data_IF_610179717433
#
_entry.id   IF_610179717433
#
_cell.length_a   1.000
_cell.length_b   1.000
_cell.length_c   1.000
_cell.angle_alpha   90.00
_cell.angle_beta   90.00
_cell.angle_gamma   90.00
#
_symmetry.space_group_name_H-M   'P 1'
#
loop_
_entity.id
_entity.type
_entity.pdbx_description
1 polymer ?
#
# COMPACT_ATOMS: atom_id res chain seq x y z
N UNK A 1 9.84 17.80 -5.50
CA UNK A 1 9.31 18.37 -6.97
C UNK A 1 7.98 17.79 -7.23
N UNK A 2 6.90 17.99 -7.67
CA UNK A 2 5.29 17.58 -8.20
C UNK A 2 5.92 16.79 -9.29
N UNK A 3 6.94 16.57 -9.93
CA UNK A 3 7.14 15.81 -11.04
C UNK A 3 7.65 14.48 -10.77
N UNK A 4 7.24 13.52 -11.31
CA UNK A 4 7.73 12.25 -11.48
C UNK A 4 9.29 11.94 -12.61
N UNK A 5 9.71 10.74 -12.31
CA UNK A 5 10.83 10.72 -13.51
C UNK A 5 10.70 11.13 -14.94
N UNK A 6 9.28 11.01 -14.89
CA UNK A 6 8.83 10.87 -16.68
C UNK A 6 8.17 12.64 -16.63
N UNK A 7 8.46 13.41 -15.80
CA UNK A 7 8.56 14.99 -16.32
C UNK A 7 7.17 15.10 -16.63
N UNK A 8 5.87 14.28 -15.78
CA UNK A 8 4.44 14.43 -15.15
C UNK A 8 4.19 15.03 -13.78
N UNK A 9 3.77 16.26 -13.38
CA UNK A 9 2.71 15.94 -12.06
C UNK A 9 2.46 15.00 -11.21
N UNK A 10 2.83 14.27 -10.42
CA UNK A 10 2.57 13.13 -9.95
C UNK A 10 2.25 13.14 -8.27
N UNK A 11 1.55 12.42 -7.77
CA UNK A 11 1.60 12.46 -5.98
C UNK A 11 1.66 10.93 -5.97
N UNK A 12 2.25 10.82 -4.88
CA UNK A 12 2.36 9.63 -4.18
C UNK A 12 0.82 9.37 -3.07
N UNK A 13 0.05 8.41 -3.67
CA UNK A 13 -0.74 8.20 -2.68
C UNK A 13 -0.68 6.73 -1.92
N UNK A 14 -0.76 7.03 -0.54
CA UNK A 14 -1.46 5.84 0.42
C UNK A 14 -2.53 5.61 0.63
N UNK A 15 -3.52 4.79 0.46
CA UNK A 15 -4.54 4.10 0.83
C UNK A 15 -4.52 2.82 1.50
N UNK A 16 -5.91 2.59 2.74
CA UNK A 16 -6.04 1.90 3.08
C UNK A 16 -7.66 1.48 2.36
N UNK A 17 -7.99 0.35 2.45
CA UNK A 17 -9.07 -0.15 1.47
C UNK A 17 -9.92 -1.50 2.03
N UNK A 18 -11.01 -1.50 2.33
CA UNK A 18 -11.15 -2.37 3.06
C UNK A 18 -11.91 -3.84 1.93
N UNK A 19 -12.09 -5.29 2.28
CA UNK A 19 -12.43 -5.53 1.14
C UNK A 19 -13.97 -5.88 0.56
N UNK A 20 -14.23 -4.71 0.97
CA UNK A 20 -15.67 -4.22 0.24
C UNK A 20 -15.29 -2.97 -0.51
N UNK A 21 -13.65 -3.04 -1.21
CA UNK A 21 -13.68 -2.05 -1.94
C UNK A 21 -13.90 -0.21 -1.02
N UNK A 22 -14.06 -0.14 0.12
CA UNK A 22 -14.23 1.30 0.65
C UNK A 22 -12.96 1.86 1.03
N UNK A 23 -12.93 3.31 0.90
CA UNK A 23 -11.07 3.85 1.27
C UNK A 23 -11.47 4.27 2.59
N UNK A 24 -11.13 3.40 3.67
CA UNK A 24 -10.95 4.23 5.04
C UNK A 24 -10.45 4.81 5.30
N UNK A 25 -8.81 5.20 4.42
CA UNK A 25 -8.13 6.21 4.90
C UNK A 25 -7.48 6.09 3.44
N UNK A 26 -6.69 7.59 3.96
CA UNK A 26 -5.83 7.98 2.60
C UNK A 26 -4.53 9.10 3.09
N UNK A 27 -3.65 9.19 2.02
CA UNK A 27 -2.48 10.03 2.34
C UNK A 27 -1.93 10.16 1.29
N UNK A 28 -2.10 11.80 0.66
CA UNK A 28 -1.38 12.14 -0.47
C UNK A 28 -0.28 12.91 -0.36
N UNK A 29 0.76 12.82 -1.42
CA UNK A 29 2.24 13.66 -0.50
C UNK A 29 2.72 13.88 -2.40
N UNK A 30 3.10 15.34 -2.57
CA UNK A 30 3.97 15.77 -3.72
C UNK A 30 4.92 15.96 -3.60
N UNK A 31 6.05 15.41 -2.33
CA UNK A 31 7.36 15.06 -2.73
C UNK A 31 7.59 13.69 -3.19
N UNK A 32 9.20 13.89 -3.60
CA UNK A 32 9.71 12.22 -3.86
C UNK A 32 9.87 11.63 -2.94
N UNK A 33 8.88 11.34 -2.58
CA UNK A 33 8.48 10.25 -1.35
C UNK A 33 8.21 8.75 -1.54
N UNK A 34 9.22 8.04 -1.13
CA UNK A 34 8.44 6.21 -1.60
C UNK A 34 7.17 6.49 -0.20
N UNK A 35 6.99 4.80 -0.37
CA UNK A 35 5.70 3.97 -0.13
C UNK A 35 5.56 4.36 1.60
N UNK A 36 7.38 3.91 1.91
CA UNK A 36 7.49 4.09 3.48
C UNK A 36 7.49 5.53 4.40
N UNK A 37 8.07 6.67 3.23
CA UNK A 37 8.04 8.00 3.20
C UNK A 37 6.26 8.85 3.64
N UNK A 38 5.51 8.06 2.52
CA UNK A 38 4.23 8.25 2.78
C UNK A 38 3.38 7.88 3.68
N UNK A 39 3.70 6.69 4.49
CA UNK A 39 3.52 5.93 5.85
C UNK A 39 4.01 6.66 6.39
N UNK A 40 5.19 6.73 6.94
CA UNK A 40 5.72 7.19 7.95
C UNK A 40 5.66 8.86 7.94
N UNK A 41 4.67 9.86 7.02
CA UNK A 41 4.42 10.53 7.43
C UNK A 41 2.50 11.08 7.52
N UNK A 42 2.06 9.85 7.33
CA UNK A 42 0.32 9.81 7.10
C UNK A 42 0.00 9.66 9.19
N UNK A 43 -1.24 10.27 9.00
CA UNK A 43 -1.47 10.23 10.45
C UNK A 43 -2.10 8.68 11.10
N UNK A 44 -2.18 8.08 9.93
CA UNK A 44 -2.62 5.84 10.07
C UNK A 44 -1.16 5.99 10.78
N UNK A 45 -0.33 6.41 10.48
CA UNK A 45 1.03 5.67 11.55
C UNK A 45 0.81 6.01 12.87
N UNK A 46 0.47 7.04 13.52
CA UNK A 46 -0.01 7.89 14.85
C UNK A 46 -0.98 7.33 14.93
N UNK A 47 -2.06 6.96 14.53
CA UNK A 47 -3.51 6.66 14.75
C UNK A 47 -3.52 4.89 15.34
N UNK A 48 -2.61 4.02 14.25
CA UNK A 48 -2.65 2.70 14.96
C UNK A 48 -1.49 2.58 15.91
N UNK A 49 -0.89 3.24 16.37
CA UNK A 49 -0.07 3.24 17.64
C UNK A 49 -0.59 3.30 18.64
N UNK A 50 -0.96 1.85 20.11
CA UNK A 50 -1.42 2.12 20.71
C UNK A 50 -3.40 1.69 20.25
N UNK A 51 -3.53 1.12 19.11
CA UNK A 51 -5.03 1.51 18.88
C UNK A 51 -5.26 0.06 18.05
N UNK A 52 -4.44 -0.41 17.61
CA UNK A 52 -4.46 -1.39 16.37
C UNK A 52 -4.25 -2.77 17.46
N UNK A 53 -5.57 -3.68 17.50
CA UNK A 53 -4.97 -4.99 18.27
C UNK A 53 -4.02 -5.92 18.15
N UNK A 54 -3.44 -6.47 19.52
CA UNK A 54 -2.07 -6.93 18.76
C UNK A 54 -2.19 -8.23 17.88
N UNK A 55 -3.32 -8.73 17.49
CA UNK A 55 -3.88 -10.14 16.87
C UNK A 55 -3.90 -9.54 15.24
N UNK A 56 -4.38 -7.80 14.82
CA UNK A 56 -4.56 -7.29 13.66
C UNK A 56 -2.93 -6.84 13.06
N UNK A 57 -2.90 -6.67 11.93
CA UNK A 57 -2.03 -6.01 10.85
C UNK A 57 -2.88 -5.67 9.47
N UNK A 58 -2.07 -4.51 9.31
CA UNK A 58 -2.33 -4.15 7.49
C UNK A 58 -1.72 -4.73 6.74
N UNK A 59 -2.09 -5.36 5.64
CA UNK A 59 -1.73 -5.93 4.81
C UNK A 59 -1.26 -5.07 3.78
N UNK A 60 0.12 -5.14 3.14
CA UNK A 60 0.81 -3.87 2.66
C UNK A 60 1.34 -4.15 1.48
N UNK A 61 1.51 -2.96 0.71
CA UNK A 61 2.59 -3.84 -0.80
C UNK A 61 4.04 -4.05 -0.57
N UNK A 62 4.79 -4.38 -1.45
CA UNK A 62 6.43 -4.93 -1.07
C UNK A 62 7.40 -3.13 -0.93
N UNK A 63 6.64 -2.37 -1.26
CA UNK A 63 7.60 -0.92 -0.94
C UNK A 63 7.35 -0.46 0.53
N UNK A 64 6.75 -1.28 1.52
CA UNK A 64 6.38 -1.04 2.80
C UNK A 64 7.41 -1.63 3.49
N UNK A 65 7.70 -1.28 4.58
CA UNK A 65 8.81 -2.34 5.62
C UNK A 65 7.93 -3.12 6.79
N UNK A 66 7.78 -4.24 6.56
CA UNK A 66 7.83 -5.28 7.43
C UNK A 66 7.39 -4.68 8.89
N UNK A 67 6.55 -4.93 9.91
CA UNK A 67 6.26 -4.56 10.92
C UNK A 67 5.03 -4.84 12.07
N UNK A 68 5.08 -4.72 13.72
CA UNK A 68 3.77 -5.57 14.36
C UNK A 68 2.84 -5.22 13.55
N UNK A 69 2.10 -4.00 13.05
CA UNK A 69 0.97 -3.56 12.19
C UNK A 69 1.23 -3.51 11.15
N UNK A 70 2.35 -4.73 10.23
CA UNK A 70 2.13 -4.28 8.61
C UNK A 70 2.43 -5.76 8.48
N UNK A 71 2.05 -6.62 7.57
CA UNK A 71 2.93 -7.45 6.80
C UNK A 71 3.18 -7.16 5.67
N UNK A 72 4.24 -7.58 4.47
CA UNK A 72 4.33 -7.26 3.39
C UNK A 72 4.54 -8.71 2.74
N UNK A 73 4.55 -8.73 1.55
CA UNK A 73 5.09 -10.00 0.79
C UNK A 73 6.72 -10.31 0.99
N UNK A 74 7.11 -11.82 1.03
CA UNK A 74 8.47 -11.79 0.36
C UNK A 74 9.48 -11.23 -0.71
N UNK A 75 10.32 -10.57 -0.28
CA UNK A 75 11.13 -10.23 -1.37
C UNK A 75 11.37 -11.33 -2.85
N UNK A 76 12.23 -11.09 -4.06
CA UNK A 76 11.65 -11.89 -4.86
C UNK A 76 13.09 -12.48 -4.38
N UNK A 77 14.04 -12.53 -4.26
CA UNK A 77 15.41 -12.89 -3.47
C UNK A 77 15.26 -13.93 -2.56
N UNK A 78 14.05 -13.94 -1.73
CA UNK A 78 13.43 -14.52 -0.89
C UNK A 78 12.75 -15.95 -1.22
N UNK A 79 12.27 -16.26 -2.39
CA UNK A 79 11.74 -17.12 -3.06
C UNK A 79 11.97 -18.50 -3.10
N UNK A 80 12.36 -18.81 -2.13
CA UNK A 80 13.51 -20.31 -1.83
C UNK A 80 12.59 -21.43 -1.80
N UNK A 81 11.36 -21.57 -1.81
CA UNK A 81 10.21 -22.85 -1.32
C UNK A 81 9.02 -22.29 -1.77
N UNK A 82 7.90 -23.40 -2.10
CA UNK A 82 6.55 -23.79 -2.24
C UNK A 82 5.79 -23.04 -1.51
N UNK A 83 5.84 -23.41 0.15
CA UNK A 83 5.06 -22.42 0.73
C UNK A 83 5.28 -20.58 0.46
N UNK A 84 6.79 -20.27 0.84
CA UNK A 84 6.38 -19.05 0.59
C UNK A 84 5.76 -18.56 -0.85
N UNK A 85 6.41 -18.97 -1.77
CA UNK A 85 5.39 -19.03 -3.35
C UNK A 85 3.97 -18.99 -3.01
N UNK A 86 3.34 -20.09 -2.41
CA UNK A 86 1.94 -20.32 -2.08
C UNK A 86 1.40 -19.28 -1.04
N UNK A 87 2.40 -18.59 -0.20
CA UNK A 87 1.84 -17.37 0.70
C UNK A 87 2.16 -16.03 -0.23
N UNK A 88 3.02 -15.61 -1.45
CA UNK A 88 2.73 -14.78 -1.97
C UNK A 88 1.94 -14.41 -2.84
N UNK A 89 1.64 -15.89 -3.48
CA UNK A 89 0.44 -15.80 -4.52
C UNK A 89 -1.09 -15.38 -3.62
N UNK A 90 -1.31 -15.88 -2.10
CA UNK A 90 -2.25 -15.54 -1.67
C UNK A 90 -2.35 -14.48 -1.39
N UNK A 91 -1.27 -13.56 -0.55
CA UNK A 91 -0.87 -12.38 -0.69
C UNK A 91 -1.08 -11.31 -1.79
N UNK A 92 -0.81 -11.75 -3.19
CA UNK A 92 -0.89 -10.70 -4.24
C UNK A 92 -2.41 -10.91 -4.80
N UNK A 93 -3.03 -11.31 -4.40
CA UNK A 93 -5.14 -11.96 -4.34
C UNK A 93 -5.14 -10.48 -3.47
N UNK A 94 -4.87 -10.50 -2.40
CA UNK A 94 -5.71 -9.47 -1.18
C UNK A 94 -5.40 -7.52 -1.66
N UNK A 95 -4.74 -7.85 -2.71
CA UNK A 95 -4.36 -6.14 -3.40
C UNK A 95 -5.32 -6.05 -4.63
N UNK A 96 -6.35 -6.97 -5.09
CA UNK A 96 -7.23 -6.79 -5.87
C UNK A 96 -8.46 -6.12 -5.15
N UNK A 97 -8.99 -6.05 -4.26
CA UNK A 97 -9.82 -5.05 -3.83
C UNK A 97 -9.68 -3.58 -3.37
N UNK A 98 -7.99 -3.42 -3.21
CA UNK A 98 -7.28 -1.97 -3.89
C UNK A 98 -7.21 -1.56 -5.00
N UNK A 99 -6.86 -2.30 -6.29
CA UNK A 99 -6.99 -2.14 -7.55
C UNK A 99 -8.04 -2.10 -8.01
N UNK A 100 -9.03 -2.77 -7.40
CA UNK A 100 -10.96 -2.24 -7.89
C UNK A 100 -11.27 -1.13 -7.63
N UNK A 101 -10.82 -1.07 -6.07
CA UNK A 101 -11.43 0.61 -5.43
C UNK A 101 -10.73 1.76 -6.23
N UNK A 102 -9.63 1.75 -6.95
CA UNK A 102 -8.63 2.91 -7.07
C UNK A 102 -9.06 2.42 -8.91
N UNK A 103 -9.42 1.66 -9.57
CA UNK A 103 -10.41 1.07 -10.60
C UNK A 103 -12.04 2.12 -10.62
N UNK A 104 -12.81 1.75 -9.66
CA UNK A 104 -13.84 2.34 -9.79
C UNK A 104 -13.61 4.01 -9.71
N UNK A 105 -12.32 4.81 -9.52
CA UNK A 105 -12.03 6.14 -9.35
C UNK A 105 -11.16 6.76 -10.57
N UNK A 106 -11.40 5.41 -11.43
CA UNK A 106 -11.04 5.99 -13.08
C UNK A 106 -11.96 6.25 -13.99
N UNK A 107 -13.44 6.81 -13.69
CA UNK A 107 -13.82 7.47 -14.26
C UNK A 107 -13.08 9.31 -14.76
N UNK A 108 -12.00 9.14 -14.53
CA UNK A 108 -10.91 10.12 -14.51
C UNK A 108 -9.79 9.84 -15.41
N UNK A 109 -9.38 9.85 -16.64
CA UNK A 109 -8.37 9.35 -17.47
C UNK A 109 -6.59 9.15 -16.84
N UNK A 110 -6.44 9.63 -15.94
CA UNK A 110 -5.39 10.11 -15.43
C UNK A 110 -4.22 9.47 -14.65
N UNK A 111 -5.25 8.76 -13.95
CA UNK A 111 -4.18 7.48 -12.77
C UNK A 111 -3.34 6.74 -13.67
N UNK A 112 -2.37 6.26 -13.65
CA UNK A 112 -1.39 5.69 -14.08
C UNK A 112 -0.09 5.15 -13.48
N UNK A 113 -0.17 3.73 -12.85
CA UNK A 113 1.56 3.26 -12.81
C UNK A 113 2.57 4.28 -13.08
#
# INVERSE_FOLDING_TARGET
GLYCRKGFPAYNVMAIVDAHQRFMAFSVRSENCNDQSVWNRSLMRTYVKGRLPSEMYFIADAGYVLRSCMLTPFAHDQRENAVINKFNMSYSRTRIPVEMAFGALRPFPNLKD
#
